data_IF_436491070260
#
_entry.id   IF_436491070260
#
_cell.length_a   1.000
_cell.length_b   1.000
_cell.length_c   1.000
_cell.angle_alpha   90.00
_cell.angle_beta   90.00
_cell.angle_gamma   90.00
#
_symmetry.space_group_name_H-M   'P 1'
#
loop_
_entity.id
_entity.type
_entity.pdbx_description
1 polymer ?
#
# COMPACT_ATOMS: atom_id res chain seq x y z
N UNK A 1 14.68 -1.28 24.64
CA UNK A 1 13.39 -0.95 24.19
C UNK A 1 13.40 0.61 23.44
N UNK A 2 13.92 1.43 24.64
CA UNK A 2 13.58 3.07 24.54
C UNK A 2 14.65 3.24 23.54
N UNK A 3 16.26 3.17 23.45
CA UNK A 3 17.25 3.97 22.45
C UNK A 3 17.02 2.84 21.06
N UNK A 4 16.70 1.89 21.28
CA UNK A 4 16.19 0.94 20.32
C UNK A 4 15.03 2.02 18.88
N UNK A 5 13.88 2.44 19.61
CA UNK A 5 12.76 3.01 18.92
C UNK A 5 13.68 4.39 18.42
N UNK A 6 14.27 5.35 19.65
CA UNK A 6 14.66 6.16 19.25
C UNK A 6 15.64 6.13 18.54
N UNK A 7 16.24 5.20 17.85
CA UNK A 7 17.11 4.72 16.99
C UNK A 7 16.73 4.84 15.32
N UNK A 8 15.47 3.95 16.03
CA UNK A 8 14.20 3.55 14.39
C UNK A 8 13.66 4.66 14.42
N UNK A 9 13.71 5.90 15.09
CA UNK A 9 12.95 7.23 14.49
C UNK A 9 13.67 7.93 13.70
N UNK A 10 15.10 8.52 14.83
CA UNK A 10 16.43 8.91 13.46
C UNK A 10 16.30 8.26 12.36
N UNK A 11 16.51 7.07 12.02
CA UNK A 11 16.58 6.31 10.75
C UNK A 11 15.34 7.33 10.14
N UNK A 12 14.24 7.26 10.30
CA UNK A 12 12.96 7.05 9.46
C UNK A 12 12.63 9.06 9.02
N UNK A 13 13.29 9.73 10.04
CA UNK A 13 12.97 11.30 9.88
C UNK A 13 14.68 11.57 9.10
N UNK A 14 15.52 11.16 8.79
CA UNK A 14 16.70 11.24 8.06
C UNK A 14 15.75 10.52 6.83
N UNK A 15 15.63 9.51 6.69
CA UNK A 15 14.87 8.93 4.78
C UNK A 15 13.75 9.95 4.36
N UNK A 16 12.82 10.41 5.83
CA UNK A 16 11.60 11.38 5.58
C UNK A 16 11.72 12.75 5.07
N UNK A 17 13.09 13.34 5.43
CA UNK A 17 13.46 14.52 5.12
C UNK A 17 14.30 14.86 3.91
N UNK A 18 14.80 13.70 3.90
CA UNK A 18 16.49 13.64 2.46
C UNK A 18 15.59 13.04 1.22
N UNK A 19 14.43 12.31 1.33
CA UNK A 19 14.26 11.39 -0.51
C UNK A 19 12.79 12.17 -0.86
N UNK A 20 12.99 12.07 -1.74
CA UNK A 20 11.56 12.64 -2.80
C UNK A 20 11.24 11.77 -3.78
N UNK A 21 9.88 11.82 -3.88
CA UNK A 21 9.25 11.42 -4.77
C UNK A 21 8.19 11.96 -4.87
N UNK A 22 8.18 12.19 -6.52
CA UNK A 22 7.11 13.69 -7.06
C UNK A 22 5.67 13.08 -7.00
N UNK A 23 5.31 12.10 -6.42
CA UNK A 23 3.45 11.79 -5.94
C UNK A 23 3.23 12.66 -4.77
N UNK A 24 4.13 12.52 -3.92
CA UNK A 24 4.04 13.28 -2.48
C UNK A 24 3.57 14.63 -2.97
N UNK A 25 4.14 15.55 -3.66
CA UNK A 25 3.69 16.36 -4.49
C UNK A 25 1.96 16.52 -4.70
N UNK A 26 1.43 15.60 -6.02
CA UNK A 26 1.11 15.39 -6.29
C UNK A 26 -0.67 15.79 -6.08
N UNK A 27 -0.49 14.62 -4.78
CA UNK A 27 -1.68 14.08 -3.97
C UNK A 27 -2.22 15.62 -3.28
N UNK A 28 -0.47 16.08 -2.18
CA UNK A 28 -0.63 16.96 -1.50
C UNK A 28 -1.44 18.53 -2.19
N UNK A 29 -0.88 18.44 -3.66
CA UNK A 29 -1.71 19.34 -3.71
C UNK A 29 -2.96 19.89 -4.17
N UNK A 30 -3.53 18.54 -4.96
CA UNK A 30 -5.16 18.28 -4.64
C UNK A 30 -5.50 18.35 -3.65
N UNK A 31 -5.06 17.98 -2.36
CA UNK A 31 -5.51 17.57 -1.00
C UNK A 31 -5.50 19.39 -0.58
N UNK A 32 -4.55 20.49 -1.08
CA UNK A 32 -4.32 21.51 -0.80
C UNK A 32 -5.83 22.46 -1.00
N UNK A 33 -6.71 22.04 -2.12
CA UNK A 33 -7.86 22.48 -2.20
C UNK A 33 -9.05 22.33 -1.53
N UNK A 34 -8.56 21.59 -0.46
CA UNK A 34 -9.68 21.35 1.19
C UNK A 34 -9.84 22.58 1.80
N UNK A 35 -8.96 22.99 1.90
CA UNK A 35 -9.10 24.56 2.63
C UNK A 35 -9.67 25.66 1.93
N UNK A 36 -9.47 25.38 0.65
CA UNK A 36 -10.29 26.51 -0.62
C UNK A 36 -11.65 26.15 -0.33
N UNK A 37 -11.86 25.07 0.43
CA UNK A 37 -13.67 25.04 0.20
C UNK A 37 -13.88 23.97 -0.61
N UNK A 38 -13.00 22.89 -1.22
CA UNK A 38 -13.85 22.32 -2.20
C UNK A 38 -13.58 20.82 -1.50
N UNK A 39 -14.86 20.39 -1.24
CA UNK A 39 -14.95 19.37 -1.09
C UNK A 39 -14.99 18.38 -2.41
N UNK A 40 -15.60 18.05 -3.12
CA UNK A 40 -15.82 17.23 -4.53
C UNK A 40 -14.76 17.76 -5.39
N UNK A 41 -12.96 17.03 -4.71
CA UNK A 41 -11.88 16.91 -5.67
C UNK A 41 -12.13 16.25 -6.93
N UNK A 42 -12.83 15.57 -6.67
CA UNK A 42 -12.81 14.30 -8.10
C UNK A 42 -13.31 15.57 -9.68
N UNK A 43 -14.68 16.06 -9.25
CA UNK A 43 -15.36 16.80 -10.46
C UNK A 43 -14.60 18.13 -10.46
N UNK A 44 -13.91 18.93 -9.19
CA UNK A 44 -12.89 19.81 -9.44
C UNK A 44 -12.05 19.83 -10.16
N UNK A 45 -11.44 18.76 -10.12
CA UNK A 45 -10.14 18.36 -10.88
C UNK A 45 -10.48 18.21 -12.53
N UNK A 46 -11.47 17.84 -12.95
CA UNK A 46 -12.09 17.59 -14.30
C UNK A 46 -12.32 18.74 -14.92
N UNK A 47 -13.37 19.92 -13.70
CA UNK A 47 -13.72 21.25 -14.64
C UNK A 47 -12.20 21.84 -14.83
N UNK A 48 -11.26 22.16 -14.23
CA UNK A 48 -10.72 22.91 -13.91
C UNK A 48 -8.83 22.38 -14.38
N UNK A 49 -9.41 21.81 -14.91
CA UNK A 49 -8.15 20.76 -15.76
C UNK A 49 -7.10 21.57 -16.78
N UNK A 50 -7.32 22.59 -17.02
CA UNK A 50 -7.25 23.25 -18.25
C UNK A 50 -6.13 24.34 -17.23
N UNK A 51 -6.94 24.92 -16.56
CA UNK A 51 -5.86 26.44 -15.83
C UNK A 51 -5.30 25.59 -14.37
N UNK A 52 -4.82 24.18 -13.92
CA UNK A 52 -4.82 23.81 -12.73
C UNK A 52 -3.06 23.71 -13.47
N UNK A 53 -1.96 24.07 -12.64
CA UNK A 53 -0.39 23.66 -13.17
C UNK A 53 -0.12 21.79 -13.12
N UNK A 54 -1.05 21.13 -12.05
CA UNK A 54 -1.00 19.83 -12.20
C UNK A 54 -2.46 19.11 -12.43
N UNK A 55 -2.14 18.19 -13.45
CA UNK A 55 -3.46 18.01 -14.37
C UNK A 55 -3.56 16.30 -14.07
N UNK A 56 -2.88 15.63 -13.08
CA UNK A 56 -3.31 14.45 -12.63
C UNK A 56 -4.51 14.05 -12.17
N UNK A 57 -5.15 13.04 -12.27
CA UNK A 57 -6.52 12.88 -11.36
C UNK A 57 -6.29 12.28 -9.97
N UNK A 58 -7.31 12.72 -9.23
CA UNK A 58 -6.91 11.82 -7.80
C UNK A 58 -7.58 10.71 -7.74
N UNK A 59 -6.39 9.89 -7.76
CA UNK A 59 -6.62 8.23 -8.04
C UNK A 59 -6.91 7.65 -6.56
N UNK A 60 -7.15 8.69 -5.11
CA UNK A 60 -7.05 7.40 -3.99
C UNK A 60 -8.86 7.97 -3.89
N UNK A 61 -9.37 7.11 -2.54
CA UNK A 61 -10.47 7.16 -2.09
C UNK A 61 -10.56 8.43 -1.49
N UNK A 62 -12.08 8.99 -1.08
CA UNK A 62 -12.30 10.33 -0.25
C UNK A 62 -11.53 10.43 1.13
N UNK A 63 -11.54 9.38 2.08
CA UNK A 63 -10.76 9.65 3.55
C UNK A 63 -9.28 9.89 3.19
N UNK A 64 -8.37 9.72 1.70
CA UNK A 64 -7.49 10.34 1.86
C UNK A 64 -7.44 11.28 1.89
N UNK A 65 -8.29 12.37 0.59
CA UNK A 65 -8.68 13.58 0.86
C UNK A 65 -8.57 14.46 2.03
N UNK A 66 -9.23 14.18 2.57
CA UNK A 66 -9.69 14.80 3.68
C UNK A 66 -8.91 14.34 4.88
N UNK A 67 -8.20 13.33 4.99
CA UNK A 67 -7.01 13.36 6.05
C UNK A 67 -5.83 14.23 5.51
N UNK A 68 -5.62 13.78 4.56
CA UNK A 68 -4.44 15.11 4.18
C UNK A 68 -4.87 16.39 3.61
N UNK A 69 -5.96 17.07 3.02
CA UNK A 69 -6.26 18.46 3.27
C UNK A 69 -6.23 18.58 4.61
N UNK A 70 -7.03 17.65 5.52
CA UNK A 70 -7.13 18.49 7.03
C UNK A 70 -5.47 18.38 8.07
N UNK A 71 -5.04 17.36 7.59
CA UNK A 71 -3.21 17.52 8.19
C UNK A 71 -2.43 18.26 7.83
N UNK A 72 -2.80 19.07 6.46
CA UNK A 72 -2.02 20.39 6.01
C UNK A 72 -2.57 21.84 6.43
N UNK A 73 -3.84 21.58 6.79
CA UNK A 73 -4.38 22.86 7.66
C UNK A 73 -3.84 23.48 9.02
N UNK A 74 -3.88 21.44 9.16
CA UNK A 74 -3.12 21.85 11.33
C UNK A 74 -1.90 22.15 11.31
N UNK A 75 -0.79 21.59 9.92
CA UNK A 75 0.62 22.03 9.99
C UNK A 75 0.68 23.22 9.31
N UNK A 76 0.01 23.94 8.63
CA UNK A 76 0.19 25.51 7.76
C UNK A 76 0.87 25.95 8.45
N UNK A 77 1.08 26.21 9.86
CA UNK A 77 2.30 27.47 10.62
C UNK A 77 3.49 26.85 10.63
N UNK A 78 3.78 25.50 10.58
CA UNK A 78 5.13 25.00 10.27
C UNK A 78 5.53 24.86 8.72
N UNK A 79 4.36 24.59 7.73
CA UNK A 79 4.40 24.80 6.02
C UNK A 79 5.21 26.12 5.77
N UNK A 80 4.66 27.15 6.22
CA UNK A 80 4.60 28.79 6.23
C UNK A 80 4.07 29.12 4.88
N UNK A 81 3.97 30.05 4.48
CA UNK A 81 3.13 30.80 3.48
C UNK A 81 3.99 30.33 1.42
N UNK A 82 5.26 29.61 1.78
CA UNK A 82 5.41 29.52 0.28
C UNK A 82 4.97 27.93 -0.08
N UNK A 83 4.71 27.35 0.72
CA UNK A 83 4.12 25.89 0.33
C UNK A 83 2.77 25.81 -0.62
N UNK A 84 2.38 26.05 -0.54
CA UNK A 84 1.04 26.13 -1.67
C UNK A 84 1.80 26.31 -3.09
N UNK A 85 2.74 27.44 -3.18
CA UNK A 85 3.56 27.85 -3.98
C UNK A 85 3.97 26.51 -4.76
N UNK A 86 4.84 26.27 -3.52
CA UNK A 86 5.80 24.97 -4.08
C UNK A 86 4.96 23.70 -4.20
N UNK A 87 3.47 23.60 -3.88
CA UNK A 87 2.48 22.44 -4.82
C UNK A 87 2.43 22.70 -5.73
N UNK A 88 2.33 23.81 -6.34
CA UNK A 88 1.48 23.98 -7.11
C UNK A 88 2.67 24.38 -8.58
N UNK A 89 3.73 24.11 -8.20
CA UNK A 89 5.04 24.22 -8.92
C UNK A 89 5.00 23.56 -9.83
N UNK A 90 4.73 23.20 -11.99
CA UNK A 90 4.73 22.11 -11.99
C UNK A 90 5.94 21.90 -13.03
N UNK A 91 6.80 22.78 -12.88
CA UNK A 91 8.41 22.31 -12.71
C UNK A 91 9.53 21.57 -12.09
N UNK A 92 9.48 20.52 -12.74
CA UNK A 92 9.89 19.65 -11.96
C UNK A 92 11.49 20.04 -11.49
N UNK A 93 12.00 20.81 -12.31
CA UNK A 93 13.42 21.19 -11.60
C UNK A 93 13.80 22.36 -10.54
N UNK A 94 12.91 23.62 -10.58
CA UNK A 94 12.46 24.51 -9.95
C UNK A 94 11.67 24.21 -8.49
N UNK A 95 11.07 23.05 -8.53
CA UNK A 95 10.44 22.55 -7.37
C UNK A 95 11.43 21.93 -5.72
N UNK A 96 12.14 21.27 -6.87
CA UNK A 96 12.74 20.67 -5.93
C UNK A 96 14.42 21.58 -5.48
N UNK A 97 14.17 22.72 -5.72
CA UNK A 97 15.68 23.73 -5.48
C UNK A 97 14.78 24.67 -4.47
N UNK A 98 13.60 24.39 -4.20
CA UNK A 98 12.97 25.07 -2.74
C UNK A 98 13.53 25.28 -1.77
N UNK A 99 14.41 26.15 -0.70
CA UNK A 99 14.84 26.26 0.22
C UNK A 99 14.74 25.59 1.16
N UNK A 100 13.07 24.79 1.28
CA UNK A 100 11.93 24.25 2.46
C UNK A 100 11.97 23.37 1.92
N UNK A 101 12.50 22.87 0.75
CA UNK A 101 12.25 21.61 0.21
C UNK A 101 12.19 20.10 1.51
N UNK A 102 13.39 20.04 2.37
CA UNK A 102 13.70 19.21 3.20
C UNK A 102 12.24 19.37 4.44
N UNK A 103 12.13 20.80 4.65
CA UNK A 103 10.83 21.08 5.62
C UNK A 103 9.43 20.75 5.28
N UNK A 104 8.98 20.91 3.66
CA UNK A 104 7.98 20.30 3.72
C UNK A 104 7.80 18.56 3.23
N UNK A 105 8.97 17.73 3.09
CA UNK A 105 8.93 16.94 2.99
C UNK A 105 8.87 16.04 4.22
N UNK A 106 9.78 16.57 5.03
CA UNK A 106 9.66 15.70 6.54
C UNK A 106 8.52 16.42 6.88
N UNK A 107 7.54 17.35 7.19
CA UNK A 107 6.21 17.61 7.77
C UNK A 107 5.20 17.17 7.12
N UNK A 108 5.21 16.96 5.51
CA UNK A 108 4.58 16.01 5.02
C UNK A 108 4.16 14.57 5.30
N UNK A 109 5.61 13.62 5.86
CA UNK A 109 5.55 12.46 6.18
C UNK A 109 5.70 12.24 7.86
N UNK A 110 4.98 13.87 8.61
CA UNK A 110 5.26 13.59 10.37
C UNK A 110 3.59 12.23 10.27
N UNK A 111 2.43 12.29 9.59
CA UNK A 111 1.57 11.55 9.84
C UNK A 111 1.82 10.18 9.33
N UNK A 112 2.40 9.53 8.59
CA UNK A 112 3.39 8.51 8.14
C UNK A 112 4.08 7.94 8.88
N UNK A 113 5.12 8.78 9.70
CA UNK A 113 5.48 8.51 10.43
C UNK A 113 5.16 7.87 12.65
N UNK A 114 3.74 8.54 12.15
CA UNK A 114 3.20 8.26 13.62
C UNK A 114 2.58 6.86 13.04
N UNK A 115 1.67 6.87 11.79
CA UNK A 115 1.47 5.09 11.83
C UNK A 115 1.91 4.21 11.40
N UNK A 116 3.66 4.56 11.25
CA UNK A 116 4.65 3.40 10.87
C UNK A 116 5.20 2.83 12.61
N UNK A 117 4.80 4.15 13.51
CA UNK A 117 5.34 3.63 15.01
C UNK A 117 4.09 2.67 15.18
N UNK A 118 3.16 3.06 15.21
CA UNK A 118 2.15 2.58 15.71
C UNK A 118 1.59 1.06 15.46
N UNK A 119 2.05 0.96 13.83
CA UNK A 119 1.78 -0.09 13.07
C UNK A 119 3.09 -1.05 14.00
N UNK A 120 3.95 -0.91 14.43
CA UNK A 120 5.20 -1.61 15.21
C UNK A 120 4.99 -1.81 16.97
N UNK A 121 3.70 -1.06 17.27
CA UNK A 121 3.35 -1.51 18.27
C UNK A 121 1.98 -2.22 17.92
N UNK A 122 1.36 -2.25 17.11
CA UNK A 122 0.41 -3.34 16.99
C UNK A 122 0.53 -4.93 16.66
N UNK A 123 2.19 -4.80 16.27
CA UNK A 123 2.79 -6.06 15.62
C UNK A 123 3.23 -6.72 17.18
N UNK A 124 3.40 -5.58 17.98
CA UNK A 124 3.90 -6.21 19.20
C UNK A 124 2.93 -6.51 20.08
N UNK A 125 1.86 -6.07 20.23
CA UNK A 125 0.65 -6.72 20.81
C UNK A 125 0.38 -7.91 19.93
N UNK A 126 0.05 -8.46 19.00
CA UNK A 126 -0.47 -9.27 17.63
C UNK A 126 -0.01 -10.14 18.18
N UNK A 127 1.23 -10.50 19.51
CA UNK A 127 2.13 -11.74 19.75
C UNK A 127 1.37 -11.87 21.05
N UNK A 128 1.06 -12.97 21.88
CA UNK A 128 0.57 -13.37 23.07
C UNK A 128 2.35 -13.55 23.75
N UNK A 129 3.01 -13.85 23.28
CA UNK A 129 4.60 -14.48 23.47
C UNK A 129 5.06 -12.56 23.82
N UNK A 130 6.01 -12.06 24.74
CA UNK A 130 6.38 -11.04 24.77
C UNK A 130 8.09 -11.16 23.95
N UNK A 131 8.18 -12.41 23.91
CA UNK A 131 9.08 -12.66 23.07
C UNK A 131 9.38 -12.54 21.61
N UNK A 132 8.17 -13.11 21.03
CA UNK A 132 7.95 -12.94 19.48
C UNK A 132 7.48 -11.44 19.25
N UNK A 133 6.48 -10.86 20.21
CA UNK A 133 6.16 -9.39 19.67
C UNK A 133 6.89 -8.37 20.05
N UNK A 134 8.23 -8.67 20.67
CA UNK A 134 9.52 -7.75 20.64
C UNK A 134 10.15 -8.12 19.41
N UNK A 135 10.08 -9.39 18.65
CA UNK A 135 10.88 -9.33 17.64
C UNK A 135 10.13 -9.24 16.43
N UNK A 136 9.21 -9.16 16.25
CA UNK A 136 8.02 -8.26 15.37
C UNK A 136 7.94 -7.08 15.52
N UNK A 137 8.24 -6.22 16.67
CA UNK A 137 8.60 -4.75 16.68
C UNK A 137 9.47 -4.65 16.56
N UNK A 138 11.05 -5.13 15.90
CA UNK A 138 12.36 -4.86 15.76
C UNK A 138 12.40 -5.20 14.19
N UNK A 139 11.74 -6.39 14.43
CA UNK A 139 11.76 -6.72 12.52
C UNK A 139 10.74 -5.67 11.59
N UNK A 140 10.30 -5.14 12.20
CA UNK A 140 9.12 -4.06 11.65
C UNK A 140 10.23 -2.73 11.76
N UNK A 141 10.77 -2.40 12.93
CA UNK A 141 11.02 -1.06 12.77
C UNK A 141 12.73 -1.05 11.95
N UNK A 142 13.19 -2.04 11.73
CA UNK A 142 14.37 -2.13 11.36
C UNK A 142 14.44 -2.61 9.75
N UNK A 143 12.74 -3.08 9.43
CA UNK A 143 13.20 -3.49 7.66
C UNK A 143 13.32 -2.77 6.75
N UNK A 144 14.10 -2.96 5.94
CA UNK A 144 14.54 -1.67 5.13
C UNK A 144 13.67 -1.43 3.81
N UNK A 145 12.95 -2.20 3.94
CA UNK A 145 11.66 -2.09 2.74
C UNK A 145 10.80 -1.26 3.17
N UNK A 146 9.98 -1.72 4.04
CA UNK A 146 9.02 -0.74 4.83
C UNK A 146 9.57 1.21 5.24
N UNK A 147 10.76 0.81 5.36
CA UNK A 147 11.22 2.35 5.71
C UNK A 147 11.52 3.16 3.98
N UNK A 148 12.09 2.25 3.22
CA UNK A 148 12.25 2.86 2.26
C UNK A 148 10.56 3.41 1.58
N UNK A 149 9.59 1.75 1.33
CA UNK A 149 8.56 2.48 0.83
C UNK A 149 7.34 3.80 1.54
N UNK A 150 7.80 3.50 2.64
CA UNK A 150 7.01 4.61 3.34
C UNK A 150 7.44 5.97 3.67
N UNK A 151 9.11 6.02 3.36
CA UNK A 151 9.56 7.40 3.16
C UNK A 151 10.15 7.61 1.72
N UNK A 152 10.80 7.17 1.24
CA UNK A 152 11.48 7.38 0.09
C UNK A 152 10.14 7.81 -0.92
N UNK A 153 9.03 6.95 -0.94
CA UNK A 153 7.99 7.13 -2.15
C UNK A 153 6.96 7.93 -1.86
N UNK A 154 7.26 8.45 -0.21
CA UNK A 154 5.74 9.22 0.53
C UNK A 154 4.90 8.68 0.49
N UNK A 155 4.77 6.98 0.90
CA UNK A 155 3.63 6.18 0.78
C UNK A 155 2.17 6.30 1.52
N UNK A 156 1.25 6.82 0.76
CA UNK A 156 0.05 7.49 1.91
C UNK A 156 -0.78 5.69 2.47
N UNK A 157 -0.33 4.36 1.60
CA UNK A 157 -1.32 3.43 1.45
C UNK A 157 -0.80 3.12 3.25
N UNK A 158 0.00 3.65 3.99
CA UNK A 158 0.26 3.61 5.32
C UNK A 158 -0.93 3.58 6.54
N UNK A 159 -2.20 4.06 5.94
CA UNK A 159 -3.04 4.53 6.69
C UNK A 159 -4.26 3.47 6.23
N UNK A 160 -4.56 2.85 4.99
CA UNK A 160 -5.24 1.54 4.99
C UNK A 160 -4.44 0.60 5.26
N UNK A 161 -3.40 0.35 5.78
CA UNK A 161 -2.17 -0.88 6.37
C UNK A 161 -2.77 -0.64 8.04
N UNK A 162 -2.41 0.41 8.29
CA UNK A 162 -2.77 0.38 9.66
C UNK A 162 -4.20 -0.03 10.28
N UNK A 163 -4.96 0.25 9.60
CA UNK A 163 -6.44 0.33 9.82
C UNK A 163 -6.92 -1.51 9.49
N UNK A 164 -5.87 -2.00 8.26
CA UNK A 164 -6.15 -3.65 8.25
C UNK A 164 -5.69 -4.28 9.22
N UNK A 165 -4.56 -3.79 9.48
CA UNK A 165 -3.80 -4.19 11.20
C UNK A 165 -4.52 -4.23 12.12
N UNK A 166 -5.58 -3.47 12.18
CA UNK A 166 -6.59 -3.42 13.48
C UNK A 166 -7.41 -4.01 13.30
N UNK A 167 -8.02 -4.71 12.11
CA UNK A 167 -8.93 -5.24 12.03
C UNK A 167 -8.37 -6.79 11.86
N UNK A 168 -7.31 -7.28 11.63
CA UNK A 168 -6.60 -8.45 11.87
C UNK A 168 -6.40 -8.57 13.70
N UNK A 169 -6.12 -7.49 14.69
CA UNK A 169 -6.44 -7.36 15.97
C UNK A 169 -7.32 -8.07 15.96
N UNK A 170 -8.90 -7.35 15.96
CA UNK A 170 -9.90 -7.01 16.10
C UNK A 170 -10.48 -9.18 16.32
N UNK A 171 -10.08 -9.70 14.71
CA UNK A 171 -10.32 -10.77 14.22
C UNK A 171 -9.96 -11.80 15.36
N UNK A 172 -8.84 -11.36 15.64
CA UNK A 172 -7.84 -12.32 17.05
C UNK A 172 -8.61 -12.26 18.19
N UNK A 173 -9.09 -11.40 18.51
CA UNK A 173 -9.74 -11.07 19.50
C UNK A 173 -11.42 -11.02 19.85
N UNK A 174 -11.84 -12.14 18.74
CA UNK A 174 -13.29 -12.50 18.05
C UNK A 174 -14.09 -11.18 18.20
N UNK A 175 -13.83 -9.57 17.75
CA UNK A 175 -14.76 -8.66 17.40
C UNK A 175 -14.84 -8.79 15.88
N UNK A 176 -15.65 -9.76 15.50
CA UNK A 176 -15.54 -9.46 13.76
C UNK A 176 -16.59 -8.74 13.51
N UNK A 177 -17.48 -7.84 13.83
CA UNK A 177 -18.36 -7.09 13.40
C UNK A 177 -17.41 -5.51 13.75
N UNK A 178 -16.43 -5.12 14.59
CA UNK A 178 -15.85 -4.69 14.07
C UNK A 178 -14.46 -4.32 13.66
N UNK A 179 -14.15 -5.88 13.21
CA UNK A 179 -12.90 -5.99 12.14
C UNK A 179 -14.00 -5.74 10.78
N UNK A 180 -14.97 -6.00 10.70
CA UNK A 180 -15.82 -5.26 9.21
C UNK A 180 -15.65 -4.51 8.63
N UNK A 181 -16.44 -3.67 9.97
CA UNK A 181 -16.06 -1.76 10.20
C UNK A 181 -14.72 -1.18 10.14
N UNK A 182 -13.89 -2.02 10.24
CA UNK A 182 -12.65 -1.41 10.06
C UNK A 182 -11.67 -1.83 8.62
N UNK A 183 -12.02 -2.74 8.26
CA UNK A 183 -12.18 -3.31 6.62
C UNK A 183 -12.69 -1.92 5.62
N UNK A 184 -14.32 -1.80 5.72
CA UNK A 184 -14.85 -0.55 5.19
C UNK A 184 -14.05 0.85 5.44
N UNK A 185 -13.80 0.91 6.89
CA UNK A 185 -12.95 2.40 6.78
C UNK A 185 -11.41 2.33 6.21
N UNK A 186 -10.56 1.01 5.99
CA UNK A 186 -9.80 1.24 5.51
C UNK A 186 -10.23 1.23 4.14
N UNK A 187 -10.80 0.60 3.42
CA UNK A 187 -11.02 0.54 1.33
C UNK A 187 -11.29 2.46 1.45
N UNK A 188 -12.28 3.27 2.34
CA UNK A 188 -12.20 4.91 2.11
C UNK A 188 -11.24 5.10 1.83
N UNK A 189 -9.86 4.86 2.08
CA UNK A 189 -8.14 4.94 1.57
C UNK A 189 -8.05 4.44 0.33
N UNK A 190 -8.19 3.47 0.11
CA UNK A 190 -7.67 2.38 -0.99
C UNK A 190 -8.18 0.86 -1.01
N UNK A 191 -8.97 0.41 -2.05
CA UNK A 191 -9.52 -0.66 -2.09
C UNK A 191 -9.47 -2.22 -1.46
N UNK A 192 -8.48 -2.29 -1.30
CA UNK A 192 -7.49 -3.91 -1.81
C UNK A 192 -7.59 -4.08 0.13
N UNK A 193 -8.56 -3.24 0.88
CA UNK A 193 -8.97 -4.41 2.02
C UNK A 193 -10.26 -5.13 2.02
N UNK A 194 -11.12 -4.66 0.74
CA UNK A 194 -12.44 -5.12 0.57
C UNK A 194 -11.75 -7.02 -0.34
N UNK A 195 -10.40 -7.02 -0.90
CA UNK A 195 -10.21 -8.56 -0.96
C UNK A 195 -10.29 -9.37 0.09
N UNK A 196 -10.62 -9.18 1.60
CA UNK A 196 -9.87 -9.59 2.94
C UNK A 196 -11.78 -10.18 2.90
N UNK A 197 -12.63 -9.40 2.65
CA UNK A 197 -14.23 -9.96 2.96
C UNK A 197 -14.70 -11.07 2.99
N UNK A 198 -14.78 -11.70 1.12
CA UNK A 198 -14.96 -12.65 1.23
C UNK A 198 -14.59 -14.02 2.39
N UNK A 199 -13.48 -14.07 2.76
CA UNK A 199 -13.25 -15.22 3.69
C UNK A 199 -13.44 -14.50 4.99
N UNK A 200 -13.21 -13.23 5.20
CA UNK A 200 -13.98 -12.82 6.79
C UNK A 200 -15.88 -13.45 6.86
N UNK A 201 -16.01 -13.44 6.15
CA UNK A 201 -17.89 -14.66 6.31
C UNK A 201 -17.62 -15.41 6.99
N UNK A 202 -16.87 -16.34 6.59
CA UNK A 202 -16.76 -17.91 7.00
C UNK A 202 -16.54 -17.93 8.56
N UNK A 203 -16.06 -16.93 9.03
CA UNK A 203 -15.98 -16.34 10.83
C UNK A 203 -17.30 -16.48 11.55
N UNK A 204 -18.27 -15.79 10.44
CA UNK A 204 -19.50 -15.72 11.41
C UNK A 204 -20.30 -17.01 11.86
N UNK A 205 -21.07 -16.97 13.11
CA UNK A 205 -21.63 -18.38 13.47
C UNK A 205 -23.10 -18.37 13.40
N UNK A 206 -23.65 -18.00 13.01
CA UNK A 206 -24.92 -17.38 12.26
C UNK A 206 -25.19 -17.27 10.86
N UNK A 207 -25.78 -17.34 10.21
CA UNK A 207 -26.13 -16.51 8.78
C UNK A 207 -26.59 -15.07 8.72
N UNK A 208 -27.22 -14.43 10.09
CA UNK A 208 -27.17 -13.49 9.75
C UNK A 208 -25.65 -12.44 9.92
N UNK A 209 -24.93 -13.13 10.87
CA UNK A 209 -23.65 -12.30 11.58
C UNK A 209 -22.61 -12.70 10.14
N UNK A 210 -22.95 -13.97 9.44
CA UNK A 210 -21.93 -13.62 7.87
C UNK A 210 -22.68 -12.27 6.77
N UNK A 211 -23.70 -12.55 6.65
CA UNK A 211 -24.29 -11.51 6.21
C UNK A 211 -24.04 -10.05 6.33
N UNK A 212 -23.58 -10.03 7.68
CA UNK A 212 -23.35 -8.69 8.36
C UNK A 212 -21.83 -8.40 7.69
N UNK A 213 -21.15 -9.58 7.93
CA UNK A 213 -19.92 -9.50 7.51
C UNK A 213 -19.18 -9.02 6.60
N UNK A 214 -20.07 -9.49 5.68
CA UNK A 214 -19.99 -9.41 4.27
C UNK A 214 -20.63 -7.44 3.42
N UNK A 215 -21.74 -7.41 4.16
CA UNK A 215 -22.52 -6.21 3.82
C UNK A 215 -21.85 -4.79 4.60
N UNK A 216 -21.24 -4.96 5.82
CA UNK A 216 -20.79 -3.99 6.79
C UNK A 216 -19.94 -3.27 5.76
N UNK A 217 -18.62 -4.03 5.21
CA UNK A 217 -17.30 -2.95 4.75
C UNK A 217 -17.67 -2.82 3.65
N UNK A 218 -18.68 -3.04 2.41
CA UNK A 218 -19.74 -2.60 1.44
C UNK A 218 -20.13 -1.41 1.75
N UNK A 219 -20.93 -1.89 3.05
CA UNK A 219 -21.30 -0.66 2.83
C UNK A 219 -21.09 0.84 3.79
N UNK A 220 -20.17 0.80 4.67
CA UNK A 220 -18.64 1.51 5.16
C UNK A 220 -18.21 2.29 4.51
N UNK A 221 -17.50 1.79 3.28
CA UNK A 221 -17.42 1.99 1.70
C UNK A 221 -18.34 3.12 1.33
N UNK A 222 -19.03 2.53 0.54
CA UNK A 222 -20.67 3.27 0.55
C UNK A 222 -21.10 4.69 0.78
N UNK A 223 -20.88 4.21 1.84
CA UNK A 223 -21.27 5.62 2.81
C UNK A 223 -19.81 6.93 2.29
N UNK A 224 -18.97 6.15 2.81
CA UNK A 224 -17.78 7.11 2.48
C UNK A 224 -17.75 7.86 1.17
N UNK A 225 -18.11 6.68 -0.02
CA UNK A 225 -17.82 7.23 -1.38
C UNK A 225 -19.25 7.41 -2.41
N UNK A 226 -20.46 7.11 -1.64
CA UNK A 226 -21.81 7.80 -2.19
C UNK A 226 -21.90 9.39 -2.06
N UNK A 227 -20.88 10.19 -1.37
CA UNK A 227 -21.24 11.82 -1.79
C UNK A 227 -20.19 12.36 -2.65
N UNK A 228 -19.70 11.52 -3.76
CA UNK A 228 -18.48 11.66 -4.26
C UNK A 228 -18.74 10.91 -5.90
N UNK A 229 -19.87 10.16 -5.77
CA UNK A 229 -20.30 9.09 -6.68
C UNK A 229 -20.68 10.57 -8.16
N UNK A 230 -19.61 10.14 -8.89
CA UNK A 230 -19.09 10.91 -10.16
C UNK A 230 -18.85 10.13 -11.06
N UNK A 231 -19.28 10.82 -13.20
CA UNK A 231 -18.13 10.35 -13.65
C UNK A 231 -16.53 10.60 -13.55
N UNK A 232 -16.18 11.63 -12.90
CA UNK A 232 -14.95 11.81 -12.13
C UNK A 232 -14.31 11.03 -11.60
N UNK A 233 -15.32 10.74 -10.70
CA UNK A 233 -14.67 9.89 -9.14
C UNK A 233 -14.62 8.28 -9.73
N UNK A 234 -15.40 7.85 -10.47
CA UNK A 234 -15.13 6.72 -10.94
C UNK A 234 -14.34 6.18 -12.27
N UNK A 235 -13.78 7.12 -12.88
CA UNK A 235 -12.97 7.31 -13.86
C UNK A 235 -11.56 7.43 -13.08
N UNK A 236 -11.28 8.33 -11.90
CA UNK A 236 -10.13 8.90 -11.22
C UNK A 236 -9.91 7.56 -10.09
N UNK A 237 -10.81 6.62 -10.11
CA UNK A 237 -10.29 5.39 -8.43
C UNK A 237 -11.06 4.68 -8.86
N UNK A 238 -12.33 4.08 -9.07
CA UNK A 238 -12.95 2.47 -9.75
C UNK A 238 -12.29 1.88 -10.64
N UNK A 239 -12.19 2.77 -11.72
CA UNK A 239 -11.76 2.73 -13.45
C UNK A 239 -10.27 2.79 -13.57
N UNK A 240 -9.80 3.37 -12.88
CA UNK A 240 -8.06 3.92 -13.02
C UNK A 240 -7.18 2.71 -13.29
N UNK A 241 -6.50 2.92 -14.03
CA UNK A 241 -5.67 1.99 -14.73
C UNK A 241 -4.51 1.32 -13.43
N UNK A 242 -5.09 1.79 -12.34
CA UNK A 242 -3.60 1.86 -11.14
C UNK A 242 -4.92 0.32 -10.44
N UNK A 243 -5.92 0.63 -10.21
CA UNK A 243 -7.09 -0.23 -9.64
C UNK A 243 -7.29 -1.73 -10.67
N UNK A 244 -7.81 -1.34 -12.16
CA UNK A 244 -7.70 -2.30 -13.28
C UNK A 244 -6.64 -3.57 -13.15
N UNK A 245 -6.00 -2.97 -13.01
CA UNK A 245 -3.98 -4.24 -13.25
C UNK A 245 -4.26 -5.22 -12.74
N UNK A 246 -5.27 -5.33 -11.28
CA UNK A 246 -5.22 -6.37 -11.09
C UNK A 246 -6.28 -7.84 -11.36
N UNK A 247 -6.56 -7.27 -13.03
CA UNK A 247 -8.06 -7.84 -13.51
C UNK A 247 -7.16 -7.86 -14.85
N UNK A 248 -6.22 -7.49 -15.69
CA UNK A 248 -5.23 -7.33 -16.95
C UNK A 248 -4.61 -8.80 -17.02
N UNK A 249 -3.92 -9.48 -16.22
CA UNK A 249 -3.31 -10.63 -16.63
C UNK A 249 -4.88 -11.66 -16.54
N UNK A 250 -4.81 -12.58 -18.09
CA UNK A 250 -5.51 -13.52 -18.36
C UNK A 250 -5.51 -14.06 -19.32
N UNK A 251 -6.42 -15.28 -19.91
CA UNK A 251 -6.27 -15.69 -21.29
C UNK A 251 -7.52 -15.84 -21.63
N UNK A 252 -7.31 -15.73 -23.06
CA UNK A 252 -8.86 -15.52 -23.84
C UNK A 252 -9.18 -16.78 -24.02
N UNK A 253 -10.77 -16.96 -23.65
CA UNK A 253 -12.07 -17.96 -23.92
C UNK A 253 -12.45 -18.09 -25.58
N UNK A 254 -12.76 -17.09 -25.91
CA UNK A 254 -13.21 -16.04 -27.09
C UNK A 254 -14.07 -15.24 -26.79
N UNK A 255 -14.74 -14.54 -28.01
CA UNK A 255 -15.80 -13.49 -28.03
C UNK A 255 -15.85 -12.41 -27.35
N UNK A 256 -14.39 -11.92 -27.54
CA UNK A 256 -13.62 -10.82 -26.06
C UNK A 256 -13.72 -11.02 -24.52
N UNK A 257 -14.03 -12.31 -24.30
CA UNK A 257 -13.85 -13.14 -22.90
C UNK A 257 -12.15 -13.23 -22.76
N UNK A 258 -12.44 -13.04 -21.59
CA UNK A 258 -11.24 -13.92 -20.76
C UNK A 258 -11.47 -14.38 -19.57
N UNK A 259 -10.00 -15.49 -18.98
CA UNK A 259 -10.24 -16.03 -17.48
C UNK A 259 -9.28 -15.00 -17.09
N UNK A 260 -9.74 -14.15 -16.08
CA UNK A 260 -8.45 -13.20 -15.54
C UNK A 260 -7.63 -14.10 -14.56
N UNK A 261 -6.66 -14.31 -14.13
CA UNK A 261 -6.15 -15.12 -13.73
C UNK A 261 -6.04 -14.97 -12.05
N UNK A 262 -5.92 -13.78 -12.00
CA UNK A 262 -5.68 -13.54 -10.21
C UNK A 262 -7.03 -13.72 -9.76
N UNK A 263 -8.14 -13.29 -10.47
CA UNK A 263 -9.29 -13.71 -9.83
C UNK A 263 -9.91 -15.59 -10.10
N UNK A 264 -9.86 -15.94 -11.15
CA UNK A 264 -9.73 -17.47 -11.21
C UNK A 264 -8.91 -18.28 -9.61
N UNK A 265 -7.77 -17.45 -9.11
CA UNK A 265 -7.05 -18.24 -7.78
C UNK A 265 -7.35 -17.26 -6.55
N UNK A 266 -8.09 -16.26 -6.93
CA UNK A 266 -9.14 -16.00 -5.76
C UNK A 266 -10.07 -16.75 -5.23
N UNK A 267 -11.20 -17.07 -6.17
CA UNK A 267 -12.07 -17.85 -6.54
C UNK A 267 -11.62 -19.63 -6.31
N UNK A 268 -10.72 -19.78 -6.76
CA UNK A 268 -9.97 -21.26 -6.05
C UNK A 268 -9.93 -21.21 -4.90
N UNK A 269 -9.32 -19.98 -4.51
CA UNK A 269 -8.84 -19.98 -2.62
C UNK A 269 -10.14 -19.92 -2.20
N UNK A 270 -11.74 -19.27 -2.75
CA UNK A 270 -12.50 -18.82 -1.61
C UNK A 270 -13.43 -20.15 -1.58
N UNK A 271 -13.31 -20.99 -2.49
CA UNK A 271 -14.26 -22.02 -2.79
C UNK A 271 -13.68 -23.37 -1.98
N UNK A 272 -12.45 -23.30 -2.25
CA UNK A 272 -11.46 -24.09 -1.11
C UNK A 272 -11.46 -24.31 0.13
N UNK A 273 -11.60 -22.82 0.64
CA UNK A 273 -12.00 -22.21 1.70
C UNK A 273 -13.36 -23.08 2.00
N UNK A 274 -14.35 -22.80 1.22
CA UNK A 274 -16.07 -22.68 1.48
C UNK A 274 -15.89 -24.72 2.14
N UNK A 275 -15.32 -24.91 1.40
CA UNK A 275 -15.72 -26.66 1.04
C UNK A 275 -14.84 -27.50 1.97
N UNK A 276 -13.33 -27.22 2.42
CA UNK A 276 -12.40 -27.61 3.09
C UNK A 276 -12.15 -27.54 4.90
N UNK A 277 -12.65 -26.08 4.79
CA UNK A 277 -12.03 -25.09 6.55
C UNK A 277 -13.76 -25.24 7.08
N UNK A 278 -13.64 -25.54 8.14
CA UNK A 278 -14.82 -25.79 9.18
C UNK A 278 -14.46 -24.20 9.99
N UNK A 279 -12.86 -24.14 10.04
CA UNK A 279 -12.76 -23.12 11.35
C UNK A 279 -11.50 -22.21 10.34
N UNK A 280 -11.98 -21.53 9.48
CA UNK A 280 -10.64 -20.95 8.43
C UNK A 280 -9.75 -20.25 9.17
N UNK A 281 -8.67 -19.97 9.01
CA UNK A 281 -7.66 -19.16 9.63
C UNK A 281 -7.28 -18.12 8.67
N UNK A 282 -8.05 -16.95 9.21
CA UNK A 282 -8.22 -15.54 8.42
C UNK A 282 -6.81 -14.91 7.85
N UNK A 283 -5.88 -14.77 8.84
CA UNK A 283 -4.46 -14.42 8.48
C UNK A 283 -3.96 -15.61 7.49
N UNK A 284 -3.95 -16.92 7.10
CA UNK A 284 -3.62 -17.38 5.78
C UNK A 284 -3.93 -16.97 4.52
N UNK A 285 -5.41 -16.76 4.86
CA UNK A 285 -6.20 -16.07 3.71
C UNK A 285 -5.77 -14.96 3.25
N UNK A 286 -5.46 -13.87 4.12
CA UNK A 286 -5.35 -12.60 4.05
C UNK A 286 -3.94 -12.73 3.10
N UNK A 287 -2.85 -13.11 3.55
CA UNK A 287 -1.77 -13.35 3.42
C UNK A 287 -1.38 -13.98 2.00
N UNK A 288 -2.12 -15.03 1.70
CA UNK A 288 -2.41 -16.00 0.42
C UNK A 288 -3.08 -15.08 -0.77
N UNK A 289 -4.15 -14.63 -0.18
CA UNK A 289 -4.52 -13.35 -1.61
C UNK A 289 -3.95 -12.32 -1.87
N UNK A 290 -3.01 -11.88 -0.84
CA UNK A 290 -2.24 -10.76 -1.53
C UNK A 290 -0.17 -11.24 -1.99
N UNK A 291 -0.49 -12.55 -1.76
CA UNK A 291 0.75 -12.91 -2.53
C UNK A 291 0.13 -13.45 -4.29
N UNK A 292 -1.16 -13.95 -4.24
CA UNK A 292 -2.00 -14.08 -5.45
C UNK A 292 -1.60 -12.90 -6.39
N UNK A 293 -2.31 -12.04 -5.70
CA UNK A 293 -2.61 -10.22 -6.19
C UNK A 293 -0.92 -9.95 -7.00
N UNK A 294 0.42 -9.85 -5.88
CA UNK A 294 1.63 -9.89 -6.54
C UNK A 294 2.23 -10.40 -7.10
N UNK A 295 1.76 -11.96 -7.57
CA UNK A 295 2.51 -12.48 -7.82
C UNK A 295 2.06 -12.57 -9.87
N UNK A 296 0.73 -12.01 -9.64
CA UNK A 296 -0.50 -12.29 -11.29
C UNK A 296 -0.90 -10.82 -11.59
N UNK A 297 0.15 -9.74 -10.94
CA UNK A 297 -0.29 -8.42 -11.58
C UNK A 297 0.92 -7.69 -12.25
N UNK A 298 1.03 -6.92 -12.55
CA UNK A 298 1.78 -5.39 -13.07
C UNK A 298 1.68 -4.81 -12.19
N UNK A 299 2.33 -4.78 -10.53
CA UNK A 299 1.91 -3.60 -9.65
C UNK A 299 3.06 -2.54 -9.44
N UNK A 300 2.91 -1.38 -8.35
CA UNK A 300 3.43 -0.52 -8.06
C UNK A 300 4.31 -0.79 -6.63
N UNK A 301 5.21 -0.08 -6.65
CA UNK A 301 6.44 -0.68 -4.97
C UNK A 301 5.41 -0.56 -3.89
N UNK A 302 4.78 0.57 -4.35
CA UNK A 302 3.97 1.05 -3.07
C UNK A 302 3.00 0.24 -2.29
N UNK A 303 2.63 -0.56 -3.24
CA UNK A 303 1.33 -1.60 -3.19
C UNK A 303 2.20 -2.96 -1.71
N UNK A 304 3.45 -3.18 -2.16
CA UNK A 304 4.29 -3.97 -1.17
C UNK A 304 3.83 -3.47 0.05
N UNK A 305 3.62 -2.69 0.70
CA UNK A 305 3.35 -1.81 1.90
C UNK A 305 2.45 -2.49 2.58
N UNK A 306 1.00 -2.78 1.45
CA UNK A 306 -0.42 -4.00 1.87
C UNK A 306 0.05 -5.16 2.55
N UNK A 307 1.19 -5.56 2.01
CA UNK A 307 1.71 -7.47 2.40
C UNK A 307 3.13 -7.89 3.86
N UNK A 308 3.58 -6.19 3.70
CA UNK A 308 4.53 -6.09 4.48
C UNK A 308 4.64 -6.22 6.32
N UNK A 309 3.40 -6.23 6.95
CA UNK A 309 2.71 -6.51 8.65
C UNK A 309 2.77 -8.07 8.21
N UNK A 310 2.23 -8.28 7.27
CA UNK A 310 2.10 -9.79 7.38
C UNK A 310 2.92 -10.78 6.91
N UNK A 311 3.68 -10.38 6.26
CA UNK A 311 5.22 -10.60 5.93
C UNK A 311 6.20 -11.07 7.17
N UNK A 312 5.95 -10.11 8.02
CA UNK A 312 6.39 -9.87 9.56
C UNK A 312 5.66 -10.50 10.57
N UNK A 313 4.73 -10.94 10.56
CA UNK A 313 4.32 -11.86 11.55
C UNK A 313 4.34 -13.04 10.65
N UNK A 314 4.39 -13.44 9.52
CA UNK A 314 5.07 -14.63 9.06
C UNK A 314 6.37 -15.22 9.53
N UNK A 315 7.07 -14.41 9.57
CA UNK A 315 8.79 -14.58 10.04
C UNK A 315 8.83 -14.93 11.02
N UNK A 316 7.89 -14.28 11.72
CA UNK A 316 8.60 -14.85 13.52
C UNK A 316 7.34 -15.78 13.82
N UNK A 317 6.33 -16.44 13.25
CA UNK A 317 5.44 -17.39 13.54
C UNK A 317 6.16 -18.25 13.03
N UNK A 318 6.89 -18.58 11.65
CA UNK A 318 7.58 -19.61 10.98
C UNK A 318 8.98 -19.11 10.64
N UNK A 319 10.19 -19.03 11.62
CA UNK A 319 11.48 -18.24 11.24
C UNK A 319 12.17 -19.04 10.40
N UNK A 320 11.61 -20.51 9.93
CA UNK A 320 11.98 -21.41 8.95
C UNK A 320 12.05 -20.46 7.75
N UNK A 321 10.72 -19.76 7.35
CA UNK A 321 10.65 -18.99 6.54
C UNK A 321 11.31 -17.71 6.05
N UNK A 322 11.83 -17.06 7.07
CA UNK A 322 12.56 -16.08 7.26
C UNK A 322 13.67 -15.66 5.96
N UNK A 323 14.51 -16.62 5.22
CA UNK A 323 15.22 -16.21 4.41
C UNK A 323 14.71 -16.25 3.24
N UNK A 324 13.62 -17.24 2.78
CA UNK A 324 12.68 -17.34 1.91
C UNK A 324 12.02 -16.03 2.05
N UNK A 325 11.26 -15.44 2.88
CA UNK A 325 10.33 -14.32 2.43
C UNK A 325 11.38 -13.15 2.21
N UNK A 326 12.26 -13.45 3.15
CA UNK A 326 13.25 -11.81 2.14
C UNK A 326 14.31 -11.90 0.79
N UNK A 327 14.07 -13.35 0.56
CA UNK A 327 14.76 -13.13 -0.75
C UNK A 327 13.05 -12.76 -1.61
N UNK A 328 12.23 -13.13 -1.47
CA UNK A 328 10.82 -12.97 -2.27
C UNK A 328 10.20 -11.20 -2.32
N UNK A 329 10.33 -10.51 -1.03
CA UNK A 329 11.29 -9.54 -0.87
C UNK A 329 11.42 -8.56 -1.63
N UNK A 330 12.84 -9.28 -1.71
CA UNK A 330 14.05 -8.76 -2.97
C UNK A 330 13.67 -8.83 -4.30
N UNK A 331 13.33 -9.98 -4.66
CA UNK A 331 12.37 -10.49 -5.64
C UNK A 331 11.19 -8.94 -6.18
N UNK A 332 10.45 -9.22 -5.09
CA UNK A 332 9.38 -8.08 -5.29
C UNK A 332 9.79 -6.61 -5.72
N UNK A 333 10.68 -6.11 -5.01
CA UNK A 333 11.21 -5.01 -5.00
C UNK A 333 12.11 -4.38 -6.27
N UNK A 334 12.82 -5.32 -6.51
CA UNK A 334 13.39 -5.20 -7.59
C UNK A 334 12.68 -4.97 -8.80
N UNK A 335 11.85 -5.75 -8.87
CA UNK A 335 10.48 -5.57 -10.06
C UNK A 335 10.41 -4.27 -10.38
N UNK A 336 9.75 -3.64 -9.36
CA UNK A 336 9.62 -2.47 -9.77
C UNK A 336 10.71 -1.11 -9.82
N UNK A 337 12.03 -1.78 -9.49
CA UNK A 337 13.09 -0.64 -9.64
C UNK A 337 13.84 -0.73 -11.23
N UNK A 338 13.12 -1.83 -12.14
CA UNK A 338 13.98 -2.52 -13.45
C UNK A 338 12.76 -1.58 -13.95
N UNK A 339 11.61 -0.50 -13.28
CA UNK A 339 10.63 -0.10 -15.00
C UNK A 339 11.38 1.15 -15.15
N UNK A 340 11.11 1.16 -16.55
CA UNK A 340 11.68 2.44 -17.08
C UNK A 340 10.76 4.34 -16.53
N UNK A 341 11.22 3.91 -15.46
CA UNK A 341 10.49 5.29 -14.95
C UNK A 341 11.62 5.72 -13.82
N UNK A 342 12.51 6.84 -14.06
CA UNK A 342 13.32 7.57 -13.16
C UNK A 342 12.82 7.87 -12.02
N UNK A 343 11.60 7.91 -11.52
CA UNK A 343 10.96 8.08 -10.50
C UNK A 343 11.05 7.26 -9.12
N UNK A 344 10.83 6.16 -9.87
CA UNK A 344 11.07 5.08 -8.98
C UNK A 344 12.52 4.58 -8.35
N UNK A 345 13.46 5.19 -8.90
CA UNK A 345 15.16 5.04 -8.59
C UNK A 345 15.83 6.41 -8.38
N UNK A 346 16.39 6.88 -9.46
CA UNK A 346 17.57 8.08 -9.28
C UNK A 346 16.72 9.27 -8.87
N UNK A 347 15.55 9.55 -9.33
CA UNK A 347 14.78 10.58 -9.03
C UNK A 347 14.63 10.88 -7.91
N UNK A 348 14.79 10.05 -6.77
CA UNK A 348 14.77 10.11 -5.39
C UNK A 348 15.36 10.94 -4.63
N UNK A 349 16.52 11.47 -5.32
CA UNK A 349 17.77 11.73 -4.77
C UNK A 349 18.17 13.59 -5.54
N UNK A 350 17.32 13.71 -6.16
CA UNK A 350 16.89 15.14 -7.23
C UNK A 350 16.77 16.21 -5.95
N UNK A 351 15.99 16.17 -5.01
CA UNK A 351 16.33 16.74 -3.56
C UNK A 351 17.50 17.68 -3.59
N UNK A 352 18.29 17.05 -4.06
CA UNK A 352 19.98 17.45 -3.43
C UNK A 352 20.48 18.10 -4.65
N UNK A 353 20.53 17.54 -5.59
CA UNK A 353 21.28 17.63 -6.79
C UNK A 353 20.07 17.59 -8.49
N UNK A 354 19.65 17.80 -9.48
CA UNK A 354 19.34 17.62 -10.65
C UNK A 354 20.55 16.77 -11.05
N UNK A 355 21.75 16.55 -10.88
CA UNK A 355 22.91 15.93 -11.52
C UNK A 355 22.87 14.17 -11.18
N UNK A 356 21.86 14.40 -10.71
CA UNK A 356 21.44 12.51 -10.42
C UNK A 356 20.48 12.51 -12.26
N UNK A 357 19.99 13.50 -12.28
CA UNK A 357 19.18 13.16 -14.01
C UNK A 357 19.82 12.49 -14.65
N UNK A 358 21.12 12.62 -14.95
CA UNK A 358 22.66 12.21 -16.22
C UNK A 358 22.66 10.89 -15.70
N UNK A 359 22.63 10.17 -14.28
CA UNK A 359 23.04 9.05 -14.21
C UNK A 359 21.65 7.94 -14.60
N UNK A 360 22.15 6.61 -15.65
CA UNK A 360 21.34 5.75 -15.92
C UNK A 360 20.26 5.35 -14.79
N UNK A 361 19.27 4.76 -15.55
CA UNK A 361 18.26 4.18 -14.61
C UNK A 361 18.44 2.71 -14.20
N UNK A 362 17.98 1.55 -13.42
CA UNK A 362 18.92 0.64 -13.55
C UNK A 362 17.68 -0.44 -14.61
N UNK A 363 16.59 0.19 -15.12
CA UNK A 363 16.24 -0.39 -16.92
C UNK A 363 17.56 -0.16 -17.95
N UNK A 364 17.86 1.02 -18.15
CA UNK A 364 18.91 1.63 -19.31
C UNK A 364 20.37 0.93 -18.76
N UNK A 365 20.70 1.16 -17.43
CA UNK A 365 21.82 -0.05 -17.06
C UNK A 365 21.95 -1.43 -17.63
N UNK A 366 20.73 -2.08 -17.54
CA UNK A 366 20.46 -4.02 -17.58
C UNK A 366 20.34 -3.93 -19.38
N UNK A 367 19.87 -3.06 -19.94
CA UNK A 367 19.68 -3.03 -21.70
C UNK A 367 20.90 -2.68 -21.80
N UNK A 368 21.70 -2.25 -21.48
CA UNK A 368 23.70 -2.32 -22.22
C UNK A 368 23.93 -3.83 -22.82
N UNK A 369 23.72 -4.67 -21.66
CA UNK A 369 24.04 -5.93 -21.70
C UNK A 369 23.00 -7.30 -21.39
N UNK A 370 21.82 -6.86 -21.41
CA UNK A 370 20.43 -8.07 -21.29
C UNK A 370 19.18 -7.18 -21.56
N UNK A 371 18.17 -7.86 -21.90
CA UNK A 371 16.69 -7.29 -22.02
C UNK A 371 16.02 -7.01 -20.87
N UNK A 372 15.81 -5.84 -20.22
CA UNK A 372 15.13 -5.63 -18.74
C UNK A 372 13.67 -6.62 -18.78
N UNK A 373 12.87 -6.76 -19.91
CA UNK A 373 11.58 -7.26 -19.66
C UNK A 373 11.60 -8.37 -19.07
N UNK A 374 13.39 -9.04 -20.14
CA UNK A 374 13.44 -10.70 -20.01
C UNK A 374 13.79 -11.15 -18.55
N UNK A 375 14.29 -9.87 -17.85
CA UNK A 375 14.40 -9.82 -16.22
C UNK A 375 13.47 -9.93 -15.36
N UNK A 376 12.52 -9.21 -15.66
CA UNK A 376 11.67 -8.61 -14.82
C UNK A 376 10.60 -10.01 -15.05
N UNK A 377 11.00 -10.26 -16.34
CA UNK A 377 9.76 -11.74 -16.58
C UNK A 377 9.66 -12.92 -15.35
N UNK A 378 11.41 -12.79 -15.48
CA UNK A 378 12.21 -13.97 -14.55
C UNK A 378 11.89 -13.66 -13.09
N UNK A 379 12.63 -12.24 -12.64
CA UNK A 379 11.94 -12.17 -11.27
C UNK A 379 10.69 -12.66 -11.00
N UNK A 380 9.29 -11.62 -12.05
CA UNK A 380 8.28 -12.31 -11.55
C UNK A 380 7.70 -13.86 -11.59
N UNK A 381 8.31 -14.75 -12.59
CA UNK A 381 8.57 -15.69 -12.47
C UNK A 381 8.79 -16.62 -10.79
N UNK A 382 9.98 -16.22 -10.22
CA UNK A 382 10.73 -16.78 -9.37
C UNK A 382 9.52 -16.16 -8.04
N UNK A 383 9.23 -15.08 -8.25
CA UNK A 383 8.27 -14.88 -6.88
C UNK A 383 7.05 -15.59 -7.11
N UNK A 384 6.56 -15.73 -8.14
CA UNK A 384 5.28 -16.15 -8.02
C UNK A 384 5.29 -17.77 -7.86
N UNK A 385 6.59 -18.34 -8.33
CA UNK A 385 6.89 -19.62 -7.62
C UNK A 385 6.77 -19.96 -6.40
N UNK A 386 7.38 -18.64 -5.76
CA UNK A 386 8.08 -19.17 -4.14
C UNK A 386 6.35 -18.31 -3.46
N UNK A 387 6.17 -17.57 -3.83
CA UNK A 387 4.47 -16.92 -3.30
C UNK A 387 3.22 -18.42 -3.65
N UNK A 388 3.51 -19.06 -4.44
CA UNK A 388 2.80 -20.15 -4.45
C UNK A 388 2.74 -21.23 -3.77
N UNK A 389 4.20 -21.34 -3.11
CA UNK A 389 4.80 -22.38 -2.35
C UNK A 389 4.89 -22.04 -0.79
N UNK A 390 5.23 -20.64 -0.67
CA UNK A 390 4.80 -19.82 0.75
C UNK A 390 3.39 -20.51 1.07
N UNK A 391 2.50 -19.66 0.00
CA UNK A 391 0.90 -20.00 0.51
C UNK A 391 0.33 -21.48 0.55
N UNK A 392 0.81 -22.41 -0.40
CA UNK A 392 0.78 -23.67 0.21
C UNK A 392 0.59 -23.96 1.30
N UNK A 393 2.14 -23.85 2.16
CA UNK A 393 3.01 -24.00 3.39
C UNK A 393 2.08 -23.26 3.84
N UNK A 394 1.15 -22.23 4.14
CA UNK A 394 0.53 -22.13 5.32
C UNK A 394 -0.91 -22.84 5.69
N UNK A 395 -1.10 -23.34 4.62
CA UNK A 395 -2.56 -24.44 4.99
C UNK A 395 -2.26 -25.75 5.13
N UNK A 396 -0.75 -25.67 4.79
CA UNK A 396 -0.18 -27.58 5.17
C UNK A 396 -0.29 -28.33 6.77
N UNK A 397 -0.99 -28.37 7.22
CA UNK A 397 -1.25 -29.15 8.23
C UNK A 397 1.01 -29.30 8.83
N UNK A 398 1.11 -28.75 10.07
CA UNK A 398 2.59 -29.16 10.34
C UNK A 398 2.40 -30.83 10.90
N UNK A 399 2.96 -31.78 10.46
CA UNK A 399 2.88 -33.19 10.77
C UNK A 399 3.58 -32.75 12.29
N UNK A 400 2.78 -33.00 13.53
CA UNK A 400 3.02 -32.66 14.94
C UNK A 400 4.29 -33.77 14.67
N UNK A 401 5.53 -33.02 15.38
CA UNK A 401 6.84 -34.30 15.82
C UNK A 401 6.61 -34.63 17.17
#
# INVERSE_FOLDING_TARGET
MKKILVLAIVLRVLVAAFLFHPDIKTFNFQASFLKKGVTDIYSYLIENRKTLPLKEEFVYFPLTYFVLGGYQAIASPVLGSGFDAWLGNADSNTAILNPNVFRYLLVLKLPYLILDISIAFLLLKFFDSGVMGKKAFIIWLFNPFTIFIIYAFGNIDIFPVFITLISLLLIKKEKLLLAALALGIAAGFKLYPLLFVPFLIFGGKSTKEKVLLGAIPFGIFGAISVPFLSQAFAQSTLISGLTTRIFNPGFAVGFGESIIVGLLLFSALFFGAWLTDKKPNMFNYWIAILLIIFSFSHFHIAWLLWIAPFVVILAVKKPFLSWPLFLLAMASVVIPLLYQDRSMTISLYRAYSTWFDLLPTPFNAVERFYDPYNLQSILHTIFAGGALTISYLLFRKEKSQ
#
